data_IF_861274861384
#
_entry.id   IF_861274861384
#
_cell.length_a   1.000
_cell.length_b   1.000
_cell.length_c   1.000
_cell.angle_alpha   90.00
_cell.angle_beta   90.00
_cell.angle_gamma   90.00
#
_symmetry.space_group_name_H-M   'P 1'
#
loop_
_entity.id
_entity.type
_entity.pdbx_description
1 polymer ?
#
# COMPACT_ATOMS: atom_id res chain seq x y z
N UNK A 1 -2.96 1.08 -1.48
CA UNK A 1 -2.48 0.50 -3.09
C UNK A 1 -2.16 0.79 -4.04
N UNK A 2 -1.21 0.72 -4.44
CA UNK A 2 -0.88 1.66 -5.86
C UNK A 2 -1.12 0.33 -6.70
N UNK A 3 -1.53 0.78 -7.91
CA UNK A 3 -1.91 -0.18 -9.15
C UNK A 3 -1.49 0.70 -10.46
N UNK A 4 -1.09 -0.58 -11.23
CA UNK A 4 -0.69 0.10 -12.52
C UNK A 4 -0.53 -1.37 -13.34
N UNK A 5 -1.33 -1.32 -14.46
CA UNK A 5 -1.17 -2.50 -15.38
C UNK A 5 -1.67 -3.98 -14.77
N UNK A 6 -2.78 -3.65 -13.94
CA UNK A 6 -2.81 -4.92 -13.66
C UNK A 6 -1.91 -5.56 -12.18
N UNK A 7 -0.94 -5.25 -12.00
CA UNK A 7 0.12 -4.64 -11.22
C UNK A 7 -0.41 -4.30 -9.33
N UNK A 8 0.24 -4.56 -8.67
CA UNK A 8 0.35 -3.87 -7.21
C UNK A 8 1.66 -3.29 -7.21
N UNK A 9 2.25 -2.33 -6.57
CA UNK A 9 3.78 -1.93 -6.57
C UNK A 9 3.49 -2.01 -4.46
N UNK A 10 4.67 -2.72 -4.78
CA UNK A 10 5.19 -2.98 -3.30
C UNK A 10 6.74 -2.59 -2.76
N UNK A 11 6.47 -2.12 -1.52
CA UNK A 11 7.78 -1.98 -1.22
C UNK A 11 8.43 -3.23 -0.32
N UNK A 12 10.17 -3.26 -0.32
CA UNK A 12 10.77 -4.01 0.82
C UNK A 12 11.02 -2.85 1.81
N UNK A 13 10.70 -2.92 3.17
CA UNK A 13 11.36 -2.71 4.35
C UNK A 13 12.38 -2.34 4.89
N UNK A 14 12.72 -1.21 5.02
CA UNK A 14 14.55 -1.15 5.44
C UNK A 14 14.60 0.05 6.89
N UNK A 15 13.60 -0.33 7.56
CA UNK A 15 13.35 0.30 8.67
C UNK A 15 12.58 -0.94 9.93
N UNK A 16 13.07 -1.24 11.26
CA UNK A 16 12.07 -1.58 12.27
C UNK A 16 10.72 -0.92 12.26
N UNK A 17 9.76 -1.48 12.44
CA UNK A 17 9.74 -3.20 12.67
C UNK A 17 9.57 -3.97 11.40
N UNK A 18 9.76 -4.87 11.46
CA UNK A 18 9.38 -5.68 10.08
C UNK A 18 10.42 -5.88 8.73
N UNK A 19 11.90 -5.16 9.82
CA UNK A 19 12.78 -5.28 8.41
C UNK A 19 13.40 -6.10 7.66
N UNK A 20 12.77 -5.88 6.38
CA UNK A 20 12.59 -6.99 4.91
C UNK A 20 11.74 -7.52 4.50
N UNK A 21 10.74 -7.12 5.13
CA UNK A 21 9.27 -7.59 4.68
C UNK A 21 8.14 -7.00 3.95
N UNK A 22 7.58 -6.72 3.32
CA UNK A 22 6.64 -6.40 2.12
C UNK A 22 5.52 -5.62 2.70
N UNK A 23 4.92 -4.78 2.04
CA UNK A 23 4.16 -4.05 2.48
C UNK A 23 3.84 -2.78 1.40
N UNK A 24 2.78 -2.24 1.21
CA UNK A 24 2.60 -1.01 0.42
C UNK A 24 3.04 -0.08 0.97
N UNK A 25 2.83 1.26 0.43
CA UNK A 25 3.35 2.49 1.27
C UNK A 25 2.52 3.31 2.36
N UNK A 26 3.07 3.72 3.28
CA UNK A 26 2.22 4.43 4.48
C UNK A 26 2.71 5.07 5.60
N UNK A 27 2.18 5.56 6.04
CA UNK A 27 2.54 6.59 7.54
C UNK A 27 1.69 7.25 8.26
N UNK A 28 1.99 8.00 8.85
CA UNK A 28 0.84 8.91 9.63
C UNK A 28 0.54 10.48 8.96
N UNK A 29 -0.29 10.80 9.19
CA UNK A 29 -0.92 12.12 8.93
C UNK A 29 -0.15 13.16 9.45
N UNK A 30 0.42 13.79 8.51
CA UNK A 30 0.78 15.08 9.59
C UNK A 30 -0.21 16.34 9.92
N UNK A 31 0.25 17.30 10.47
CA UNK A 31 -0.55 18.26 11.18
C UNK A 31 -0.94 19.08 9.96
N UNK A 32 -1.88 19.67 9.44
CA UNK A 32 -2.51 20.50 8.34
C UNK A 32 -2.79 19.59 7.36
N UNK A 33 -2.45 18.46 7.39
CA UNK A 33 -2.93 17.56 6.07
C UNK A 33 -3.56 16.51 5.96
N UNK A 34 -4.63 16.29 5.24
CA UNK A 34 -5.92 15.69 5.19
C UNK A 34 -5.43 14.51 5.00
N UNK A 35 -5.84 13.22 5.40
CA UNK A 35 -5.97 11.57 5.34
C UNK A 35 -5.64 11.45 3.62
N UNK A 36 -6.13 12.09 2.42
CA UNK A 36 -6.20 11.24 0.97
C UNK A 36 -4.67 11.82 0.18
N UNK A 37 -4.67 13.05 0.99
CA UNK A 37 -2.60 13.86 0.77
C UNK A 37 -1.89 13.22 1.54
N UNK A 38 -2.01 12.66 2.97
CA UNK A 38 -1.16 12.04 3.41
C UNK A 38 -0.32 10.91 2.73
N UNK A 39 -1.73 9.94 2.32
CA UNK A 39 -1.66 8.41 1.37
C UNK A 39 -0.28 8.93 0.02
N UNK A 40 -1.32 10.09 -0.77
CA UNK A 40 -0.33 10.42 -1.98
C UNK A 40 1.14 10.89 -1.96
N UNK A 41 1.72 11.73 -0.74
CA UNK A 41 2.97 12.25 -0.11
C UNK A 41 3.44 10.87 0.45
N UNK A 42 2.99 9.79 0.96
CA UNK A 42 3.91 8.46 1.55
C UNK A 42 3.98 7.93 0.45
N UNK A 43 3.40 7.77 -0.22
CA UNK A 43 3.26 6.87 -1.34
C UNK A 43 4.96 6.98 -2.19
N UNK A 44 4.91 8.67 -2.77
CA UNK A 44 6.26 9.48 -3.39
C UNK A 44 7.45 9.27 -2.75
N UNK A 45 7.06 9.53 -1.23
CA UNK A 45 8.32 9.57 -0.48
C UNK A 45 8.76 8.15 0.01
N UNK A 46 8.11 7.18 -0.25
CA UNK A 46 8.85 5.52 -0.05
C UNK A 46 8.78 4.66 -1.37
N UNK A 47 8.37 5.29 -2.78
CA UNK A 47 8.39 4.80 -3.95
C UNK A 47 8.97 5.34 -4.86
N UNK A 48 8.54 7.07 -4.87
CA UNK A 48 9.05 7.59 -5.86
C UNK A 48 7.86 8.23 -6.69
N UNK A 49 6.55 7.42 -6.48
CA UNK A 49 5.70 7.48 -7.50
C UNK A 49 4.15 8.17 -7.19
N UNK A 50 3.65 8.54 -7.95
CA UNK A 50 2.83 9.58 -8.48
C UNK A 50 1.45 8.67 -8.50
N UNK A 51 0.73 9.05 -7.52
CA UNK A 51 -0.90 8.40 -8.00
C UNK A 51 -1.93 9.31 -7.35
N UNK A 52 -2.55 8.45 -7.88
CA UNK A 52 -4.25 9.11 -8.20
C UNK A 52 -4.56 7.83 -7.04
N UNK A 53 -5.38 8.41 -6.36
CA UNK A 53 -6.66 8.12 -5.17
C UNK A 53 -7.89 7.47 -5.96
N UNK A 54 -8.19 6.27 -6.33
CA UNK A 54 -9.31 5.75 -6.86
C UNK A 54 -10.54 5.59 -5.49
N UNK A 55 -10.40 5.26 -4.56
CA UNK A 55 -11.64 5.34 -3.52
C UNK A 55 -10.92 4.44 -2.45
N UNK A 56 -11.78 4.22 -1.55
CA UNK A 56 -11.19 3.77 -0.23
C UNK A 56 -11.29 2.16 -0.48
N UNK A 57 -10.53 1.56 0.19
CA UNK A 57 -10.33 0.08 0.11
C UNK A 57 -10.96 -0.16 1.43
N UNK A 58 -10.82 -0.14 2.38
CA UNK A 58 -11.14 -0.12 3.74
C UNK A 58 -10.85 0.10 5.03
N UNK A 59 -11.00 0.29 6.17
CA UNK A 59 -10.01 0.79 7.17
C UNK A 59 -9.94 -0.74 8.10
N UNK A 60 -8.79 -0.24 8.89
CA UNK A 60 -7.87 -1.45 9.40
C UNK A 60 -8.10 -1.24 11.07
N UNK A 61 -8.48 -1.87 11.87
CA UNK A 61 -8.37 -1.40 13.14
C UNK A 61 -8.06 -2.85 14.12
N UNK A 62 -7.45 -3.00 15.13
CA UNK A 62 -7.04 -4.07 15.94
C UNK A 62 -6.48 -3.86 17.16
N UNK A 63 -7.27 -4.31 18.12
CA UNK A 63 -7.21 -3.64 19.79
C UNK A 63 -5.83 -3.28 20.49
N UNK A 64 -5.06 -3.95 20.08
CA UNK A 64 -4.08 -3.44 20.92
C UNK A 64 -2.81 -2.87 19.97
N UNK A 65 -3.22 -2.27 18.55
CA UNK A 65 -2.32 -1.45 18.07
C UNK A 65 -2.92 0.10 18.30
N UNK A 66 -3.57 0.53 18.91
CA UNK A 66 -3.70 1.90 19.10
C UNK A 66 -3.74 2.77 17.88
N UNK A 67 -4.28 2.26 16.54
CA UNK A 67 -4.07 3.20 15.46
C UNK A 67 -5.15 2.98 14.47
N UNK A 68 -6.10 3.88 13.83
CA UNK A 68 -6.52 3.01 12.69
C UNK A 68 -6.37 3.61 11.39
N UNK A 69 -5.82 2.16 10.41
CA UNK A 69 -5.09 1.98 9.13
C UNK A 69 -6.58 2.78 8.20
N UNK A 70 -6.25 3.48 7.16
CA UNK A 70 -6.88 4.19 6.10
C UNK A 70 -6.38 3.29 5.20
N UNK A 71 -7.38 2.90 4.21
CA UNK A 71 -6.37 2.49 3.32
C UNK A 71 -6.99 2.39 1.89
N UNK A 72 -6.45 3.00 1.01
CA UNK A 72 -7.10 3.91 -0.34
C UNK A 72 -6.61 2.54 -1.73
N UNK A 73 -7.64 2.53 -2.48
CA UNK A 73 -7.25 1.89 -4.09
C UNK A 73 -6.45 3.15 -4.81
N UNK A 74 -5.44 2.83 -5.24
CA UNK A 74 -4.75 4.18 -6.11
C UNK A 74 -4.60 3.66 -7.40
N UNK A 75 -4.05 4.37 -8.41
CA UNK A 75 -3.68 4.39 -9.41
C UNK A 75 -2.44 4.33 -9.96
N UNK A 76 -1.08 4.32 -10.41
CA UNK A 76 0.11 5.05 -10.48
C UNK A 76 -0.02 6.19 -11.66
N UNK A 77 0.15 7.28 -11.54
CA UNK A 77 0.03 8.00 -12.54
C UNK A 77 1.36 8.62 -13.61
N UNK A 78 2.56 8.63 -12.67
CA UNK A 78 3.24 8.86 -13.42
C UNK A 78 4.93 8.76 -11.62
N UNK A 79 5.98 9.10 -12.47
CA UNK A 79 7.07 8.82 -11.51
C UNK A 79 7.91 7.78 -11.95
N UNK A 80 8.66 7.01 -11.44
CA UNK A 80 9.80 6.24 -11.50
C UNK A 80 10.33 5.55 -10.37
N UNK A 81 10.06 4.52 -10.40
CA UNK A 81 9.94 3.45 -8.89
C UNK A 81 11.25 3.63 -8.59
N UNK A 82 11.62 3.66 -7.27
CA UNK A 82 13.07 3.69 -6.91
C UNK A 82 13.06 3.45 -5.07
N UNK A 83 14.10 2.81 -4.92
CA UNK A 83 14.51 2.41 -3.70
C UNK A 83 14.65 3.27 -2.96
N UNK A 84 14.37 4.04 -1.66
CA UNK A 84 14.72 5.07 -0.79
C UNK A 84 15.06 4.65 0.41
N UNK A 85 15.53 5.60 1.98
CA UNK A 85 16.37 5.05 3.41
C UNK A 85 15.48 4.30 3.55
N UNK A 86 14.07 4.36 3.38
CA UNK A 86 12.75 3.27 4.11
C UNK A 86 12.31 2.03 3.22
N UNK A 87 12.83 2.10 2.03
CA UNK A 87 12.85 1.05 0.96
C UNK A 87 14.14 0.21 0.36
N UNK A 88 14.21 -1.01 1.26
CA UNK A 88 15.48 -1.66 0.14
C UNK A 88 14.85 -2.11 -1.19
N UNK A 89 13.89 -2.28 -1.83
CA UNK A 89 13.63 -2.52 -2.91
C UNK A 89 12.00 -2.21 -3.06
N UNK A 90 11.65 -1.78 -4.58
CA UNK A 90 10.13 -1.40 -5.06
C UNK A 90 9.99 -1.86 -5.98
N UNK A 91 8.61 -2.31 -6.05
CA UNK A 91 8.48 -4.15 -7.31
C UNK A 91 7.34 -4.33 -7.69
N UNK A 92 6.75 -3.97 -8.64
CA UNK A 92 5.63 -4.59 -9.08
C UNK A 92 4.95 -5.82 -9.24
N UNK A 93 4.11 -6.09 -8.70
CA UNK A 93 3.65 -7.75 -8.62
C UNK A 93 2.26 -7.87 -9.08
N UNK A 94 2.40 -8.91 -10.07
CA UNK A 94 0.91 -9.59 -10.54
C UNK A 94 0.39 -10.27 -8.94
N UNK A 95 -1.05 -10.38 -9.39
CA UNK A 95 -1.82 -10.60 -7.80
C UNK A 95 -1.43 -12.08 -7.76
N UNK A 96 -0.90 -13.39 -8.91
CA UNK A 96 -0.50 -14.52 -8.66
C UNK A 96 0.91 -14.32 -7.65
N UNK A 97 1.50 -13.56 -7.68
CA UNK A 97 2.79 -13.38 -7.29
C UNK A 97 3.11 -12.73 -6.12
N UNK A 98 2.19 -12.16 -5.05
CA UNK A 98 2.17 -11.22 -3.86
C UNK A 98 2.67 -12.58 -2.81
N UNK A 99 4.23 -11.45 -2.21
CA UNK A 99 4.75 -12.47 -1.28
C UNK A 99 4.35 -12.73 -0.05
N UNK A 100 2.99 -13.44 0.03
CA UNK A 100 2.01 -13.76 1.25
C UNK A 100 2.56 -14.06 2.77
N UNK A 101 3.99 -14.94 2.53
CA UNK A 101 4.53 -15.64 3.52
C UNK A 101 5.70 -14.10 3.99
N UNK A 102 6.11 -13.32 2.98
CA UNK A 102 6.63 -12.29 3.68
C UNK A 102 5.92 -10.94 3.96
N UNK A 103 4.77 -10.56 4.61
CA UNK A 103 4.19 -9.36 4.44
C UNK A 103 4.70 -8.84 5.72
N UNK A 104 4.62 -7.61 5.97
CA UNK A 104 5.20 -6.80 7.10
C UNK A 104 4.57 -6.93 8.19
N UNK A 105 3.09 -6.65 7.91
CA UNK A 105 1.73 -6.85 9.25
C UNK A 105 0.68 -7.15 8.65
N UNK A 106 -0.33 -7.65 9.98
CA UNK A 106 -1.13 -8.95 10.09
C UNK A 106 -2.33 -7.56 8.62
N UNK A 107 -1.96 -5.73 9.03
CA UNK A 107 -2.84 -4.88 8.38
C UNK A 107 -2.31 -5.36 6.48
N UNK A 108 -1.15 -5.36 6.30
CA UNK A 108 -0.71 -5.30 4.69
C UNK A 108 -1.85 -6.62 4.61
N UNK A 109 -1.88 -8.14 5.03
CA UNK A 109 -2.21 -8.95 4.37
C UNK A 109 -3.60 -9.09 4.21
N UNK A 110 -4.49 -8.38 5.40
CA UNK A 110 -5.87 -8.22 5.37
C UNK A 110 -6.35 -7.34 4.42
N UNK A 111 -5.75 -6.18 4.19
CA UNK A 111 -5.62 -4.95 3.19
C UNK A 111 -5.86 -5.89 1.67
N UNK A 112 -4.51 -6.64 1.38
CA UNK A 112 -4.42 -7.09 0.13
C UNK A 112 -5.39 -8.53 -0.19
N UNK A 113 -6.10 -9.61 1.31
CA UNK A 113 -6.62 -10.05 0.57
C UNK A 113 -8.03 -9.24 0.64
N UNK A 114 -8.20 -8.42 0.82
CA UNK A 114 -9.73 -7.56 0.68
C UNK A 114 -9.58 -7.26 -0.81
N UNK A 115 -8.18 -6.34 -1.43
CA UNK A 115 -7.80 -5.80 -2.91
C UNK A 115 -7.87 -6.97 -3.61
N UNK A 116 -7.38 -8.19 -3.49
CA UNK A 116 -7.40 -9.12 -3.93
C UNK A 116 -9.02 -9.73 -4.41
N UNK A 117 -9.87 -10.15 -3.97
CA UNK A 117 -10.94 -10.16 -3.55
C UNK A 117 -11.73 -9.42 -4.38
N UNK A 118 -11.88 -7.81 -4.14
CA UNK A 118 -12.36 -7.19 -5.04
C UNK A 118 -11.99 -7.00 -6.35
N UNK A 119 -10.87 -7.26 -6.67
CA UNK A 119 -10.02 -7.62 -7.93
C UNK A 119 -10.99 -9.10 -8.86
N UNK A 120 -11.35 -10.07 -8.42
CA UNK A 120 -12.00 -11.46 -8.94
C UNK A 120 -13.48 -11.22 -8.25
N UNK A 121 -13.86 -10.13 -7.74
CA UNK A 121 -15.32 -10.55 -8.06
C UNK A 121 -15.77 -10.15 -9.26
N UNK A 122 -16.43 -10.98 -10.23
CA UNK A 122 -17.11 -10.49 -11.69
C UNK A 122 -18.18 -9.72 -11.15
N UNK A 123 -18.32 -8.38 -11.76
CA UNK A 123 -19.75 -7.36 -11.33
C UNK A 123 -19.53 -7.06 -9.67
N UNK A 124 -18.49 -6.78 -9.20
CA UNK A 124 -18.34 -6.70 -8.02
C UNK A 124 -18.33 -4.68 -7.84
N UNK A 125 -17.88 -4.38 -8.60
CA UNK A 125 -17.48 -2.96 -8.98
C UNK A 125 -19.15 -2.25 -9.01
N UNK A 126 -20.18 -2.85 -9.27
CA UNK A 126 -21.29 -2.61 -9.19
C UNK A 126 -22.20 -1.73 -7.83
#
# INVERSE_FOLDING_TARGET
VPCQDGRIWLLRRNIEPSWGSWTFPGGYVDLGECVPDAAIRETYEEMRLNVRLDGLLNLYSYANVGVVLVVYRATVTGGVAAATQESQEVRAFRLEEIPWDKLAFPSTRDALLDYVKLEQTPGGQQ
#
